data_IF_499222042372
#
_entry.id   IF_499222042372
#
_cell.length_a   1.000
_cell.length_b   1.000
_cell.length_c   1.000
_cell.angle_alpha   90.00
_cell.angle_beta   90.00
_cell.angle_gamma   90.00
#
_symmetry.space_group_name_H-M   'P 1'
#
loop_
_entity.id
_entity.type
_entity.pdbx_description
1 polymer ?
#
# COMPACT_ATOMS: atom_id res chain seq x y z
N UNK A 1 29.28 -16.85 5.95
CA UNK A 1 28.84 -15.52 5.50
C UNK A 1 28.75 -15.50 3.82
N UNK A 2 27.70 -15.50 3.58
CA UNK A 2 27.15 -15.67 2.20
C UNK A 2 27.91 -13.97 1.64
N UNK A 3 27.93 -14.23 -0.13
CA UNK A 3 28.49 -13.37 -0.60
C UNK A 3 27.38 -11.89 -0.29
N UNK A 4 26.40 -12.07 -0.23
CA UNK A 4 25.72 -10.86 -0.07
C UNK A 4 25.93 -9.89 1.35
N UNK A 5 26.43 -10.68 2.40
CA UNK A 5 27.11 -9.85 3.86
C UNK A 5 28.08 -9.25 3.47
N UNK A 6 28.90 -9.60 2.38
CA UNK A 6 30.54 -8.59 2.49
C UNK A 6 29.41 -7.51 1.09
N UNK A 7 28.83 -7.28 0.77
CA UNK A 7 28.06 -5.97 0.15
C UNK A 7 27.71 -4.88 1.03
N UNK A 8 27.15 -5.81 2.09
CA UNK A 8 26.48 -4.51 3.61
C UNK A 8 27.00 -4.06 4.04
N UNK A 9 28.33 -4.19 4.24
CA UNK A 9 29.67 -4.06 4.76
C UNK A 9 30.52 -2.91 4.52
N UNK A 10 30.79 -2.07 5.05
CA UNK A 10 32.13 -1.02 4.61
C UNK A 10 32.69 -0.87 6.02
N UNK A 11 34.08 -0.42 5.47
CA UNK A 11 34.75 0.40 6.58
C UNK A 11 34.94 2.13 6.08
N UNK A 12 34.30 2.97 7.07
CA UNK A 12 34.02 4.23 6.67
C UNK A 12 34.36 5.30 7.60
N UNK A 13 34.07 6.58 7.43
CA UNK A 13 33.95 7.76 8.31
C UNK A 13 32.70 7.96 8.54
N UNK A 14 31.89 8.20 9.38
CA UNK A 14 30.54 8.71 9.63
C UNK A 14 30.78 10.37 10.51
N UNK A 15 29.54 10.92 9.99
CA UNK A 15 29.31 12.41 10.79
C UNK A 15 27.61 12.24 11.07
N UNK A 16 26.99 12.36 12.17
CA UNK A 16 25.91 12.80 12.71
C UNK A 16 25.38 14.12 13.29
N UNK A 17 24.38 14.14 12.75
CA UNK A 17 23.72 15.61 13.26
C UNK A 17 22.13 14.96 13.94
N UNK A 18 21.77 15.90 14.81
CA UNK A 18 20.52 15.35 15.44
C UNK A 18 20.07 14.23 15.58
N UNK A 19 21.26 12.89 15.87
CA UNK A 19 20.72 11.28 16.29
C UNK A 19 21.27 11.63 17.76
N UNK A 20 19.79 11.43 18.65
CA UNK A 20 19.89 11.26 19.86
C UNK A 20 20.68 10.35 20.52
N UNK A 21 21.44 10.11 21.50
CA UNK A 21 22.52 9.33 21.89
C UNK A 21 23.92 8.90 21.00
N UNK A 22 23.71 9.78 19.28
CA UNK A 22 25.01 9.12 18.46
C UNK A 22 26.10 9.98 19.11
N UNK A 23 27.13 9.52 18.77
CA UNK A 23 28.75 10.45 18.68
C UNK A 23 28.58 10.98 17.05
N UNK A 24 29.11 12.07 17.44
CA UNK A 24 29.40 13.53 16.41
C UNK A 24 29.89 12.47 14.41
N UNK A 25 30.78 11.95 15.15
CA UNK A 25 31.43 11.58 13.85
C UNK A 25 32.43 10.83 14.61
N UNK A 26 33.11 9.25 13.65
CA UNK A 26 34.10 9.01 14.17
C UNK A 26 34.54 7.73 12.89
N UNK A 27 35.02 6.53 13.06
CA UNK A 27 35.61 5.83 12.59
C UNK A 27 34.55 4.44 12.56
N UNK A 28 34.41 3.79 11.17
CA UNK A 28 33.83 2.88 12.27
C UNK A 28 33.34 1.48 10.64
N UNK A 29 32.92 0.62 11.12
CA UNK A 29 32.08 -0.84 10.25
C UNK A 29 30.67 0.05 9.90
N UNK A 30 30.41 0.21 9.16
CA UNK A 30 28.97 0.53 8.60
C UNK A 30 28.29 -0.53 7.96
N UNK A 31 27.03 -1.22 8.31
CA UNK A 31 26.20 -2.42 8.24
C UNK A 31 25.35 -2.30 8.17
N UNK A 32 24.36 -2.61 6.80
CA UNK A 32 23.34 -2.69 6.00
C UNK A 32 22.37 -3.98 6.31
N UNK A 33 21.36 -3.99 7.24
CA UNK A 33 19.74 -4.57 7.43
C UNK A 33 18.65 -4.38 6.64
N UNK A 34 17.97 -5.29 6.68
CA UNK A 34 16.59 -4.72 6.22
C UNK A 34 15.93 -3.78 6.54
N UNK A 35 16.02 -2.90 7.71
CA UNK A 35 15.33 -1.96 8.90
C UNK A 35 16.17 -0.81 8.93
N UNK A 36 17.54 -1.11 8.61
CA UNK A 36 18.53 0.53 8.50
C UNK A 36 19.68 -0.09 8.35
N UNK A 37 20.35 0.90 8.63
CA UNK A 37 22.20 1.10 8.55
C UNK A 37 22.29 1.41 10.42
N UNK A 38 23.65 1.00 10.37
CA UNK A 38 24.83 0.99 11.92
C UNK A 38 25.87 1.35 11.53
N UNK A 39 26.41 2.42 12.54
CA UNK A 39 27.98 2.37 12.04
C UNK A 39 27.91 3.72 13.77
N UNK A 40 29.49 2.98 14.23
CA UNK A 40 29.79 3.58 15.31
C UNK A 40 28.80 3.81 16.76
N UNK A 41 27.99 2.97 16.76
CA UNK A 41 26.94 2.74 17.81
C UNK A 41 25.69 3.33 17.27
N UNK A 42 25.74 4.49 16.25
CA UNK A 42 24.24 5.01 15.80
C UNK A 42 23.44 3.83 15.19
N UNK A 43 22.36 3.60 15.09
CA UNK A 43 21.23 2.85 14.36
C UNK A 43 20.14 4.19 13.50
N UNK A 44 20.40 4.10 12.36
CA UNK A 44 19.31 4.93 11.67
C UNK A 44 18.27 3.75 11.31
N UNK A 45 16.99 3.75 11.41
CA UNK A 45 16.00 2.70 10.71
C UNK A 45 16.15 3.76 9.31
N UNK A 46 15.36 2.52 7.89
CA UNK A 46 14.75 3.18 6.96
C UNK A 46 13.58 3.87 6.71
N UNK A 47 12.55 3.51 7.88
CA UNK A 47 11.15 4.28 7.87
C UNK A 47 11.86 5.50 8.38
N UNK A 48 12.57 6.26 8.91
CA UNK A 48 13.29 7.69 9.36
C UNK A 48 13.67 8.22 8.52
N UNK A 49 14.21 7.62 7.32
CA UNK A 49 14.76 8.17 6.17
C UNK A 49 14.57 8.85 5.07
N UNK A 50 13.82 10.10 4.95
CA UNK A 50 13.13 11.07 4.24
C UNK A 50 14.07 11.02 2.99
N UNK A 51 15.46 11.25 2.79
CA UNK A 51 16.08 11.47 1.26
C UNK A 51 17.58 10.92 1.68
N UNK A 52 17.97 10.15 0.53
CA UNK A 52 19.20 9.97 0.06
C UNK A 52 19.86 10.01 -1.10
N UNK A 53 20.95 10.77 -0.69
CA UNK A 53 21.73 11.10 -1.91
C UNK A 53 23.66 10.70 -2.15
N UNK A 54 24.14 10.55 -3.07
CA UNK A 54 24.88 9.87 -3.66
C UNK A 54 25.61 11.31 -4.45
N UNK A 55 26.54 12.17 -3.69
CA UNK A 55 27.47 12.87 -4.10
C UNK A 55 28.79 13.05 -3.89
N UNK A 56 29.86 13.40 -4.49
CA UNK A 56 31.12 13.34 -4.67
C UNK A 56 32.01 11.89 -3.39
N UNK A 57 31.58 10.94 -3.60
CA UNK A 57 31.38 9.52 -3.20
C UNK A 57 30.84 9.74 -1.30
N UNK A 58 30.18 10.29 -0.93
CA UNK A 58 29.52 10.57 0.20
C UNK A 58 28.05 10.44 0.46
N UNK A 59 27.52 9.10 0.96
CA UNK A 59 26.01 8.99 0.72
C UNK A 59 26.07 9.61 2.09
N UNK A 60 24.62 10.42 2.06
CA UNK A 60 24.11 10.98 2.96
C UNK A 60 22.52 10.39 3.02
N UNK A 61 22.32 10.52 4.23
CA UNK A 61 21.02 10.44 4.87
C UNK A 61 20.24 11.36 5.38
N UNK A 62 18.77 11.57 4.87
CA UNK A 62 18.20 12.87 5.72
C UNK A 62 17.29 12.51 6.56
N UNK A 63 17.18 12.63 8.33
CA UNK A 63 16.51 11.54 8.53
C UNK A 63 14.98 12.48 9.25
N UNK A 64 14.00 11.92 9.59
CA UNK A 64 13.23 12.85 10.11
C UNK A 64 13.02 12.62 12.01
N UNK A 65 12.76 13.53 12.36
CA UNK A 65 12.03 14.96 12.45
C UNK A 65 13.29 15.45 11.51
N UNK A 66 14.69 15.48 12.40
CA UNK A 66 15.35 16.11 11.78
C UNK A 66 16.62 15.14 11.94
N UNK A 67 17.60 15.57 10.88
CA UNK A 67 19.27 14.89 11.45
C UNK A 67 19.41 14.49 10.09
N UNK A 68 20.85 14.23 9.93
CA UNK A 68 21.77 13.49 8.93
C UNK A 68 22.70 12.90 9.34
N UNK A 69 22.58 11.44 9.01
CA UNK A 69 23.83 10.59 8.38
C UNK A 69 24.77 10.72 7.62
N UNK A 70 25.79 11.21 7.92
CA UNK A 70 26.47 10.96 6.42
C UNK A 70 27.83 10.08 6.24
N UNK A 71 28.43 9.26 5.26
CA UNK A 71 29.18 8.31 5.56
C UNK A 71 30.24 8.55 4.31
N UNK A 72 31.11 8.40 5.00
CA UNK A 72 32.71 8.59 3.24
C UNK A 72 33.69 8.13 3.76
N UNK A 73 34.49 7.97 2.81
CA UNK A 73 35.67 7.01 3.10
C UNK A 73 35.56 5.80 2.61
N UNK A 74 34.68 5.00 1.89
CA UNK A 74 34.06 3.75 1.72
C UNK A 74 34.93 2.97 0.60
N UNK A 75 36.07 4.00 0.12
CA UNK A 75 37.06 3.36 -0.61
C UNK A 75 36.56 2.39 -2.20
N UNK A 76 37.41 1.39 -2.09
CA UNK A 76 36.90 0.25 -3.10
C UNK A 76 35.06 0.03 -3.27
N UNK A 77 35.14 0.11 -2.21
CA UNK A 77 33.22 -0.31 -1.59
C UNK A 77 32.43 0.51 -1.69
N UNK A 78 32.37 1.56 -2.32
CA UNK A 78 31.62 2.97 -2.11
C UNK A 78 30.85 2.55 -3.13
N UNK A 79 30.70 1.75 -4.40
CA UNK A 79 29.66 1.78 -5.14
C UNK A 79 28.63 0.84 -4.56
N UNK A 80 29.39 -0.82 -4.66
CA UNK A 80 28.63 -1.77 -3.49
C UNK A 80 27.81 -1.31 -2.64
N UNK A 81 28.31 -0.78 -1.57
CA UNK A 81 27.99 -0.37 -0.26
C UNK A 81 26.50 0.73 -0.84
N UNK A 82 26.70 1.90 -1.79
CA UNK A 82 25.81 2.36 -2.28
C UNK A 82 24.74 2.10 -2.41
N UNK A 83 24.59 1.12 -3.48
CA UNK A 83 23.67 0.37 -4.34
C UNK A 83 23.07 -0.92 -2.87
N UNK A 84 23.73 -1.45 -1.67
CA UNK A 84 22.94 -2.11 -1.20
C UNK A 84 22.29 -1.59 -0.11
N UNK A 85 22.95 -0.33 -0.06
CA UNK A 85 21.90 0.62 1.07
C UNK A 85 20.85 1.34 0.58
N UNK A 86 20.80 1.80 -0.83
CA UNK A 86 19.55 1.82 -1.43
C UNK A 86 18.19 1.36 -2.00
N UNK A 87 19.23 -0.19 -2.25
CA UNK A 87 18.73 -1.49 -2.12
C UNK A 87 17.44 -1.47 -1.15
N UNK A 88 18.46 -2.06 0.20
CA UNK A 88 17.49 -1.97 1.58
C UNK A 88 16.82 -1.04 2.10
N UNK A 89 17.16 0.39 1.33
CA UNK A 89 15.82 1.35 2.35
C UNK A 89 14.87 1.30 1.63
N UNK A 90 14.89 1.15 -0.18
CA UNK A 90 14.16 0.90 -0.77
C UNK A 90 12.66 0.30 -0.64
N UNK A 91 13.53 -1.09 -0.28
CA UNK A 91 12.88 -2.17 -0.38
C UNK A 91 11.62 -1.80 1.29
N UNK A 92 12.87 -1.25 2.22
CA UNK A 92 11.85 -1.11 3.57
C UNK A 92 10.66 0.30 3.47
N UNK A 93 10.91 1.43 2.46
CA UNK A 93 10.10 2.62 1.83
C UNK A 93 9.23 2.16 1.24
N UNK A 94 9.30 1.03 0.11
CA UNK A 94 7.98 0.33 -0.48
C UNK A 94 7.12 -0.10 0.96
N UNK A 95 7.43 -1.20 1.81
CA UNK A 95 6.24 -2.03 2.90
C UNK A 95 6.12 -0.59 3.65
N UNK A 96 6.83 0.24 4.13
CA UNK A 96 6.39 1.50 4.91
C UNK A 96 5.62 2.20 4.53
N UNK A 97 5.30 2.16 3.08
CA UNK A 97 4.23 3.08 2.48
C UNK A 97 3.06 2.23 1.45
N UNK A 98 3.31 0.42 2.09
CA UNK A 98 2.13 -0.13 2.23
C UNK A 98 1.56 -0.19 0.64
N UNK A 99 2.97 -0.38 -0.15
CA UNK A 99 3.42 -0.44 -1.79
C UNK A 99 3.97 -2.12 -2.08
N UNK A 100 4.06 -3.09 -1.33
CA UNK A 100 4.28 -4.46 -1.14
C UNK A 100 3.03 -4.88 -1.66
N UNK A 101 3.12 -6.55 -1.84
CA UNK A 101 2.20 -6.89 -2.32
C UNK A 101 2.22 -8.61 -1.96
N UNK A 102 1.54 -9.59 -2.44
CA UNK A 102 2.19 -10.87 -1.71
C UNK A 102 2.63 -11.58 -2.98
N UNK A 103 3.38 -12.54 -2.44
CA UNK A 103 4.22 -13.52 -3.51
C UNK A 103 5.68 -12.27 -4.11
N UNK A 104 5.72 -12.61 -4.62
CA UNK A 104 7.51 -11.45 -5.32
C UNK A 104 6.68 -11.14 -7.10
N UNK A 105 7.72 -9.84 -7.01
CA UNK A 105 6.87 -8.94 -7.90
C UNK A 105 8.18 -9.26 -9.50
N UNK A 106 7.52 -9.40 -10.26
CA UNK A 106 8.37 -8.62 -11.44
C UNK A 106 8.62 -7.72 -12.04
N UNK A 107 10.05 -7.16 -11.27
CA UNK A 107 10.82 -6.19 -11.60
C UNK A 107 11.49 -5.48 -12.81
N UNK A 108 11.23 -4.14 -13.19
CA UNK A 108 11.64 -3.26 -14.41
C UNK A 108 12.33 -2.29 -13.80
N UNK A 109 13.47 -1.79 -14.48
CA UNK A 109 13.92 -0.59 -14.58
C UNK A 109 13.62 0.07 -15.83
N UNK A 110 13.32 1.56 -15.04
CA UNK A 110 12.62 2.06 -16.47
C UNK A 110 12.66 3.86 -15.53
N UNK A 111 11.90 4.80 -16.06
CA UNK A 111 11.28 5.61 -15.65
C UNK A 111 9.60 6.39 -15.77
N UNK A 112 9.27 7.03 -14.09
CA UNK A 112 8.51 7.50 -14.74
C UNK A 112 8.30 9.00 -15.47
N UNK A 113 7.54 9.01 -16.45
CA UNK A 113 7.46 10.09 -17.24
C UNK A 113 6.80 10.85 -16.54
N UNK A 114 5.03 10.80 -16.17
CA UNK A 114 3.92 11.53 -15.72
C UNK A 114 3.95 10.96 -14.31
N UNK A 115 2.97 11.66 -13.29
CA UNK A 115 2.67 12.74 -13.51
C UNK A 115 4.21 13.54 -12.66
N UNK A 116 4.65 14.52 -13.35
CA UNK A 116 5.61 15.16 -13.28
C UNK A 116 7.35 15.21 -14.37
N UNK A 117 8.35 15.79 -13.71
CA UNK A 117 9.56 15.31 -14.33
C UNK A 117 9.95 13.87 -14.74
N UNK A 118 10.29 13.11 -15.75
CA UNK A 118 11.19 12.07 -15.59
C UNK A 118 11.43 12.11 -14.74
N UNK A 119 11.54 11.04 -14.10
CA UNK A 119 12.76 10.34 -12.94
C UNK A 119 13.08 8.84 -13.52
N UNK A 120 14.14 8.59 -12.99
CA UNK A 120 14.36 6.87 -13.33
C UNK A 120 13.53 6.35 -12.15
N UNK A 121 12.95 5.08 -12.40
CA UNK A 121 12.11 4.31 -11.24
C UNK A 121 12.32 2.75 -11.42
N UNK A 122 12.64 2.35 -10.07
CA UNK A 122 12.23 1.02 -10.55
C UNK A 122 10.26 0.55 -9.97
N UNK A 123 10.27 -0.21 -11.41
CA UNK A 123 9.06 -0.46 -11.18
C UNK A 123 8.51 -2.48 -11.07
N UNK A 124 7.84 -2.51 -10.33
CA UNK A 124 7.65 -3.53 -9.40
C UNK A 124 5.73 -4.03 -9.82
N UNK A 125 5.81 -4.94 -10.59
CA UNK A 125 4.79 -5.88 -11.18
C UNK A 125 3.83 -6.72 -10.31
N UNK A 126 2.94 -6.51 -9.50
CA UNK A 126 2.41 -7.40 -8.32
C UNK A 126 1.29 -7.71 -9.03
N UNK A 127 0.80 -8.87 -8.24
CA UNK A 127 -0.88 -9.08 -9.18
C UNK A 127 -1.87 -8.51 -8.94
N UNK A 128 -2.12 -7.68 -8.08
CA UNK A 128 -2.83 -6.95 -7.62
C UNK A 128 -2.68 -4.95 -7.81
N UNK A 129 -1.29 -4.85 -8.25
CA UNK A 129 -1.06 -3.10 -8.34
C UNK A 129 0.41 -3.56 -9.18
N UNK A 130 0.58 -2.09 -9.65
CA UNK A 130 2.47 -1.78 -10.12
C UNK A 130 2.48 -0.56 -8.85
N UNK A 131 3.89 -1.28 -8.09
CA UNK A 131 4.43 -0.16 -7.32
C UNK A 131 5.66 0.47 -8.10
N UNK A 132 5.37 1.66 -7.83
CA UNK A 132 6.56 2.61 -8.86
C UNK A 132 8.19 3.48 -7.34
N UNK A 133 8.63 3.00 -7.66
CA UNK A 133 9.91 3.30 -6.92
C UNK A 133 11.01 4.54 -7.34
N UNK A 134 10.35 5.62 -7.55
CA UNK A 134 10.94 6.99 -8.37
C UNK A 134 11.96 6.99 -7.76
N UNK A 135 13.30 7.02 -8.45
CA UNK A 135 15.10 7.29 -7.48
C UNK A 135 14.96 9.10 -6.92
N UNK A 136 15.27 8.94 -5.73
CA UNK A 136 15.05 9.87 -4.81
C UNK A 136 12.84 10.47 -4.20
N UNK A 137 12.34 9.61 -4.69
CA UNK A 137 11.22 9.92 -4.35
C UNK A 137 10.31 8.32 -3.38
N UNK A 138 9.39 9.17 -3.03
CA UNK A 138 8.39 7.94 -2.17
C UNK A 138 7.89 7.04 -3.65
N UNK A 139 8.40 6.18 -2.87
CA UNK A 139 7.55 4.64 -3.38
C UNK A 139 5.95 5.24 -3.41
N UNK A 140 4.95 4.62 -4.54
CA UNK A 140 3.51 4.85 -4.14
C UNK A 140 3.15 4.07 -5.06
N UNK A 141 1.81 2.87 -5.32
CA UNK A 141 0.96 2.16 -6.30
C UNK A 141 -0.07 2.91 -7.40
N UNK A 142 -0.27 1.87 -7.91
CA UNK A 142 -1.21 1.59 -8.81
C UNK A 142 -2.00 0.89 -8.86
N UNK A 143 -3.24 0.61 -8.16
CA UNK A 143 -4.15 -0.58 -8.09
C UNK A 143 -4.45 -1.00 -9.72
N UNK A 144 -4.30 -1.95 -9.89
CA UNK A 144 -4.80 -2.85 -11.07
C UNK A 144 -6.61 -2.76 -11.55
N UNK A 145 -7.14 -3.01 -10.09
CA UNK A 145 -8.65 -3.25 -10.13
C UNK A 145 -9.17 -1.63 -10.44
N UNK A 146 -8.22 -0.42 -10.21
CA UNK A 146 -8.64 0.87 -10.35
C UNK A 146 -7.64 1.42 -12.11
N UNK A 147 -6.97 0.82 -12.50
CA UNK A 147 -7.06 0.73 -13.87
C UNK A 147 -7.78 0.39 -15.06
N UNK A 148 -8.17 1.83 -16.01
CA UNK A 148 -9.54 1.32 -16.96
C UNK A 148 -8.36 0.65 -18.66
N UNK A 149 -7.57 1.31 -18.27
CA UNK A 149 -6.64 1.05 -19.74
C UNK A 149 -4.97 0.80 -19.48
N UNK A 150 -4.45 -0.53 -20.51
CA UNK A 150 -2.94 0.04 -20.03
C UNK A 150 -2.76 -0.43 -21.76
N UNK A 151 -2.13 0.97 -22.23
CA UNK A 151 -1.47 1.36 -23.78
C UNK A 151 -0.21 1.23 -23.43
N UNK A 152 0.43 0.64 -24.91
CA UNK A 152 1.80 0.63 -25.26
C UNK A 152 1.60 1.56 -26.55
N UNK A 153 2.48 2.93 -26.66
CA UNK A 153 3.00 3.75 -27.24
C UNK A 153 3.81 3.47 -28.17
N UNK A 154 3.92 2.57 -29.52
CA UNK A 154 5.14 2.81 -29.80
C UNK A 154 5.53 3.38 -30.59
N UNK A 155 5.46 4.91 -30.87
CA UNK A 155 6.17 5.94 -31.42
C UNK A 155 7.15 6.34 -30.22
N UNK A 156 6.75 6.24 -29.22
CA UNK A 156 7.80 7.24 -28.28
C UNK A 156 8.02 5.96 -26.92
N UNK A 157 7.56 4.56 -27.67
CA UNK A 157 8.09 3.40 -26.72
C UNK A 157 7.39 3.72 -24.91
N UNK A 158 6.60 4.49 -24.90
CA UNK A 158 6.26 4.26 -23.50
C UNK A 158 5.25 3.38 -22.95
N UNK A 159 4.92 2.70 -21.85
CA UNK A 159 3.82 2.42 -21.17
C UNK A 159 2.65 3.21 -20.57
N UNK A 160 1.17 3.40 -20.83
CA UNK A 160 0.13 4.16 -20.16
C UNK A 160 -0.33 3.27 -19.37
N UNK A 161 -1.02 3.61 -18.33
CA UNK A 161 -1.84 3.43 -17.75
C UNK A 161 -2.97 4.52 -17.22
N UNK A 162 -3.94 3.97 -17.40
CA UNK A 162 -5.16 4.98 -17.34
C UNK A 162 -5.56 4.57 -16.32
N UNK A 163 -5.97 4.93 -15.07
CA UNK A 163 -6.36 4.60 -13.70
C UNK A 163 -7.29 5.99 -13.38
N UNK A 164 -8.25 5.62 -12.07
CA UNK A 164 -8.86 6.43 -11.24
C UNK A 164 -8.05 7.42 -10.78
N UNK A 165 -6.80 7.13 -10.57
CA UNK A 165 -5.83 8.22 -9.81
C UNK A 165 -5.63 9.14 -10.71
N UNK A 166 -5.49 9.33 -11.89
CA UNK A 166 -4.28 9.35 -12.95
C UNK A 166 -3.73 8.51 -14.21
N UNK A 167 -3.20 9.60 -15.12
CA UNK A 167 -2.80 8.71 -16.25
C UNK A 167 -1.01 8.84 -15.50
N UNK A 168 -0.63 7.60 -15.71
CA UNK A 168 0.63 7.45 -15.60
C UNK A 168 1.27 7.01 -16.78
N UNK A 169 2.81 7.58 -17.71
CA UNK A 169 3.70 7.38 -18.40
C UNK A 169 4.46 6.67 -18.12
N UNK A 170 5.34 5.41 -18.29
CA UNK A 170 6.02 4.77 -18.17
C UNK A 170 7.20 4.70 -19.60
N UNK A 171 8.51 4.99 -19.45
CA UNK A 171 9.48 5.27 -20.17
C UNK A 171 10.65 4.47 -19.88
N UNK A 172 12.11 4.88 -20.79
CA UNK A 172 12.97 4.16 -20.52
C UNK A 172 13.52 2.62 -20.28
N UNK A 173 12.36 2.15 -20.51
CA UNK A 173 12.85 0.55 -20.31
C UNK A 173 13.52 -0.20 -21.07
N UNK A 174 13.67 0.28 -22.36
CA UNK A 174 14.61 0.17 -23.37
C UNK A 174 13.75 -1.51 -24.64
N UNK A 175 14.15 -2.36 -24.61
CA UNK A 175 13.91 -4.06 -25.05
C UNK A 175 12.57 -4.55 -24.04
N UNK A 176 12.50 -3.99 -22.77
CA UNK A 176 11.97 -4.49 -21.66
C UNK A 176 10.48 -3.47 -22.07
N UNK A 177 9.94 -2.79 -22.47
CA UNK A 177 8.84 -2.15 -22.75
C UNK A 177 7.82 -2.78 -23.04
N UNK A 178 8.10 -3.93 -24.08
CA UNK A 178 6.76 -4.84 -24.26
C UNK A 178 6.36 -5.90 -23.65
N UNK A 179 7.65 -6.23 -22.64
CA UNK A 179 7.32 -7.01 -21.65
C UNK A 179 6.88 -6.71 -20.32
N UNK A 180 7.29 -5.39 -20.19
CA UNK A 180 6.58 -5.07 -19.37
C UNK A 180 5.29 -4.52 -19.52
N UNK A 181 4.98 -4.32 -20.53
CA UNK A 181 3.30 -3.90 -21.13
C UNK A 181 2.71 -5.13 -21.05
N UNK A 182 2.83 -6.22 -21.48
CA UNK A 182 2.42 -7.52 -21.15
C UNK A 182 2.28 -8.14 -19.91
N UNK A 183 3.10 -7.88 -18.92
CA UNK A 183 3.40 -8.52 -17.39
C UNK A 183 1.84 -7.63 -16.98
N UNK A 184 1.93 -6.40 -17.13
CA UNK A 184 0.56 -5.59 -16.23
C UNK A 184 -0.70 -6.15 -17.62
N UNK A 185 -0.48 -6.48 -18.17
CA UNK A 185 -2.07 -6.82 -19.19
C UNK A 185 -2.39 -7.96 -17.94
N UNK A 186 -1.07 -9.18 -18.24
CA UNK A 186 -1.03 -10.63 -17.52
C UNK A 186 -1.56 -10.82 -16.10
N UNK A 187 -0.91 -9.88 -15.24
CA UNK A 187 -1.08 -9.46 -13.81
C UNK A 187 -3.07 -8.57 -13.93
N UNK A 188 -3.67 -8.12 -14.39
CA UNK A 188 -4.74 -7.40 -14.48
C UNK A 188 -5.70 -8.56 -15.11
N UNK A 189 -5.43 -9.28 -15.99
CA UNK A 189 -6.60 -10.18 -16.50
C UNK A 189 -6.58 -11.12 -15.60
N UNK A 190 -5.78 -11.95 -15.30
CA UNK A 190 -5.64 -13.26 -14.24
C UNK A 190 -5.99 -12.16 -12.87
N UNK A 191 -6.26 -11.44 -12.46
CA UNK A 191 -6.73 -10.48 -11.41
C UNK A 191 -8.31 -10.69 -11.69
N UNK A 192 -8.99 -10.32 -13.01
CA UNK A 192 -10.19 -9.74 -13.26
C UNK A 192 -10.65 -11.42 -13.31
N UNK A 193 -10.08 -12.39 -13.73
CA UNK A 193 -10.77 -13.40 -14.07
C UNK A 193 -11.00 -14.46 -12.43
N UNK A 194 -9.92 -13.46 -11.37
CA UNK A 194 -10.25 -14.22 -9.90
C UNK A 194 -11.65 -13.94 -9.65
N UNK A 195 -11.94 -12.61 -9.74
CA UNK A 195 -12.81 -12.04 -9.24
C UNK A 195 -14.10 -12.62 -10.15
N UNK A 196 -13.90 -12.43 -11.23
CA UNK A 196 -15.08 -13.42 -12.13
C UNK A 196 -15.52 -14.77 -11.51
N UNK A 197 -14.65 -15.08 -11.37
CA UNK A 197 -14.81 -16.27 -10.97
C UNK A 197 -15.54 -16.91 -9.55
N UNK A 198 -15.06 -15.85 -8.30
CA UNK A 198 -15.61 -15.76 -7.32
C UNK A 198 -17.23 -15.30 -7.63
N UNK A 199 -17.22 -14.10 -7.61
CA UNK A 199 -18.61 -13.61 -7.76
C UNK A 199 -19.43 -14.00 -9.06
N UNK A 200 -19.37 -14.38 -9.79
CA UNK A 200 -19.96 -14.85 -11.10
C UNK A 200 -20.52 -14.09 -11.83
N UNK A 201 -19.68 -12.89 -12.16
CA UNK A 201 -19.73 -11.54 -12.90
C UNK A 201 -18.35 -10.60 -13.18
N UNK A 202 -18.70 -10.21 -14.15
CA UNK A 202 -17.30 -9.48 -14.72
C UNK A 202 -17.26 -8.09 -14.13
N UNK A 203 -18.54 -7.76 -13.29
CA UNK A 203 -17.98 -6.51 -12.71
C UNK A 203 -17.28 -6.29 -11.52
N UNK A 204 -16.61 -7.18 -11.19
CA UNK A 204 -15.66 -6.78 -9.83
C UNK A 204 -14.07 -6.85 -10.59
N UNK A 205 -13.59 -6.12 -9.86
CA UNK A 205 -11.97 -5.83 -9.97
C UNK A 205 -11.34 -5.69 -8.43
N UNK A 206 -10.38 -6.15 -8.06
CA UNK A 206 -9.97 -6.11 -7.03
C UNK A 206 -9.58 -4.59 -6.28
N UNK A 207 -10.12 -4.44 -5.03
CA UNK A 207 -10.57 -3.22 -3.79
C UNK A 207 -11.46 -2.34 -4.79
N UNK A 208 -12.22 -2.59 -5.94
CA UNK A 208 -13.09 -1.75 -6.53
C UNK A 208 -14.72 -2.26 -5.98
N UNK A 209 -15.17 -1.03 -5.82
CA UNK A 209 -16.91 -1.25 -5.51
C UNK A 209 -17.74 -1.07 -6.03
N UNK A 210 -18.56 -2.07 -6.59
CA UNK A 210 -19.47 -1.90 -7.61
C UNK A 210 -20.77 -1.91 -7.30
N UNK A 211 -21.29 -0.69 -7.34
CA UNK A 211 -23.06 -0.39 -7.25
C UNK A 211 -24.32 -1.29 -7.30
N UNK A 212 -24.86 -1.68 -6.49
CA UNK A 212 -25.92 -2.32 -6.62
C UNK A 212 -27.27 -2.36 -7.96
N UNK A 213 -26.70 -1.11 -8.38
CA UNK A 213 -27.48 -0.76 -9.10
C UNK A 213 -27.10 -1.49 -10.62
N UNK A 214 -25.55 -1.95 -10.51
CA UNK A 214 -25.29 -2.34 -11.51
C UNK A 214 -24.93 -3.70 -11.46
N UNK A 215 -25.41 -4.39 -10.02
CA UNK A 215 -25.84 -5.86 -9.42
C UNK A 215 -26.43 -6.14 -9.86
N UNK A 216 -27.78 -5.33 -9.94
CA UNK A 216 -29.40 -5.76 -10.06
C UNK A 216 -29.63 -6.85 -9.39
N UNK A 217 -30.04 -8.06 -9.52
CA UNK A 217 -30.85 -9.45 -8.98
C UNK A 217 -29.55 -9.47 -8.12
N UNK A 218 -28.11 -10.14 -8.56
CA UNK A 218 -27.27 -10.23 -7.80
C UNK A 218 -27.01 -9.96 -6.73
N UNK A 219 -26.77 -8.57 -6.29
CA UNK A 219 -26.84 -7.65 -5.67
C UNK A 219 -27.11 -8.99 -4.01
N UNK A 220 -28.43 -9.11 -3.94
CA UNK A 220 -28.95 -9.60 -2.33
C UNK A 220 -28.26 -11.27 -3.00
N UNK A 221 -28.07 -11.86 -4.03
CA UNK A 221 -27.04 -13.22 -3.95
C UNK A 221 -26.23 -12.91 -3.55
N UNK A 222 -25.16 -12.10 -3.59
CA UNK A 222 -23.97 -11.51 -3.21
C UNK A 222 -23.68 -11.47 -1.83
N UNK A 223 -24.62 -11.00 -1.54
CA UNK A 223 -24.65 -9.79 0.03
C UNK A 223 -25.07 -11.56 1.04
N UNK A 224 -25.15 -12.37 0.27
CA UNK A 224 -25.62 -13.84 1.10
C UNK A 224 -24.50 -14.56 1.58
N UNK A 225 -23.62 -14.86 0.03
CA UNK A 225 -22.82 -15.92 -0.28
C UNK A 225 -21.39 -15.04 -0.03
N UNK A 226 -21.21 -14.00 0.01
CA UNK A 226 -20.01 -13.12 0.81
C UNK A 226 -20.19 -12.95 2.57
N UNK A 227 -20.97 -13.26 2.59
CA UNK A 227 -21.16 -12.92 4.37
C UNK A 227 -20.93 -13.93 4.61
N UNK A 228 -20.21 -14.27 5.70
CA UNK A 228 -20.19 -14.95 7.27
C UNK A 228 -21.63 -14.95 8.01
N UNK A 229 -21.85 -16.03 8.69
CA UNK A 229 -23.54 -16.17 9.14
C UNK A 229 -23.59 -14.74 9.93
N UNK A 230 -22.38 -14.72 10.78
CA UNK A 230 -22.36 -13.44 12.00
C UNK A 230 -22.48 -12.22 11.31
N UNK A 231 -22.23 -11.86 9.97
CA UNK A 231 -22.43 -10.58 9.75
C UNK A 231 -23.37 -10.20 8.79
N UNK A 232 -24.00 -11.90 8.43
CA UNK A 232 -25.18 -11.11 7.55
C UNK A 232 -26.01 -10.14 7.62
N UNK A 233 -27.08 -10.51 8.93
CA UNK A 233 -28.17 -9.56 9.60
C UNK A 233 -27.54 -8.00 10.00
N UNK A 234 -26.22 -7.66 10.00
CA UNK A 234 -25.47 -6.61 10.29
C UNK A 234 -25.79 -6.03 9.08
N UNK A 235 -25.26 -6.76 7.71
CA UNK A 235 -25.06 -5.99 6.68
C UNK A 235 -26.13 -6.28 5.81
N UNK A 236 -27.66 -6.84 6.00
CA UNK A 236 -29.09 -6.22 6.05
C UNK A 236 -29.50 -4.86 6.69
N UNK A 237 -28.73 -4.61 7.72
CA UNK A 237 -29.51 -3.63 8.77
C UNK A 237 -28.61 -2.35 7.85
N UNK A 238 -27.46 -2.43 7.59
CA UNK A 238 -26.51 -1.43 6.39
C UNK A 238 -27.57 -0.86 5.48
N UNK A 239 -27.90 -2.05 4.41
CA UNK A 239 -28.36 -2.16 3.33
C UNK A 239 -29.77 -1.53 3.66
N UNK A 240 -30.46 -1.90 4.83
CA UNK A 240 -31.79 -1.25 4.60
C UNK A 240 -31.82 -0.07 5.17
N UNK A 241 -30.75 0.94 5.71
CA UNK A 241 -30.59 1.78 6.11
C UNK A 241 -30.30 2.99 4.94
N UNK A 242 -29.25 2.57 4.16
CA UNK A 242 -28.36 3.30 2.89
C UNK A 242 -29.77 3.28 1.99
N UNK A 243 -31.05 1.98 1.79
CA UNK A 243 -31.24 1.77 0.74
C UNK A 243 -30.38 1.56 -0.70
N UNK A 244 -30.75 0.70 -1.19
CA UNK A 244 -30.02 -0.16 -2.18
C UNK A 244 -29.21 0.55 -3.58
N UNK A 245 -29.72 1.65 -3.58
CA UNK A 245 -29.06 2.63 -4.59
C UNK A 245 -27.89 3.26 -3.55
N UNK A 246 -27.60 3.87 -2.30
CA UNK A 246 -26.80 3.82 -1.37
C UNK A 246 -25.87 3.19 -1.42
N UNK A 247 -25.96 1.91 -1.67
CA UNK A 247 -24.87 0.41 -1.64
C UNK A 247 -23.54 -0.47 -3.01
N UNK A 248 -22.66 -1.05 -2.64
CA UNK A 248 -22.01 -1.40 -3.21
C UNK A 248 -21.10 -2.31 -2.78
N UNK A 249 -20.72 -3.32 -3.32
CA UNK A 249 -20.05 -4.40 -3.36
C UNK A 249 -18.52 -4.56 -3.25
N UNK A 250 -17.50 -5.01 -2.96
CA UNK A 250 -16.70 -4.99 -3.62
C UNK A 250 -15.74 -6.57 -2.97
N UNK A 251 -14.85 -7.17 -3.68
CA UNK A 251 -13.79 -7.73 -3.52
C UNK A 251 -11.81 -7.45 -3.04
N UNK A 252 -11.16 -7.56 -2.47
CA UNK A 252 -9.67 -7.28 -2.27
C UNK A 252 -9.40 -8.28 -1.80
N UNK A 253 -8.05 -8.80 -2.53
CA UNK A 253 -6.98 -9.29 -2.00
C UNK A 253 -6.26 -8.35 -0.44
N UNK A 254 -5.87 -9.11 0.61
CA UNK A 254 -5.93 -8.62 1.51
C UNK A 254 -4.37 -8.73 1.98
N UNK A 255 -3.51 -8.08 1.32
CA UNK A 255 -2.25 -8.30 1.46
C UNK A 255 -1.10 -8.71 3.10
N UNK A 256 -1.55 -8.33 3.96
CA UNK A 256 -1.57 -8.00 5.28
C UNK A 256 -2.90 -8.32 6.30
N UNK A 257 -3.50 -9.90 5.86
CA UNK A 257 -4.18 -9.95 6.52
C UNK A 257 -4.30 -10.58 7.94
N UNK A 258 -4.92 -9.57 8.88
CA UNK A 258 -4.43 -10.12 10.73
C UNK A 258 -5.30 -11.70 10.52
N UNK A 259 -4.47 -12.70 11.57
CA UNK A 259 -4.48 -13.64 11.76
C UNK A 259 -5.80 -14.78 12.20
N UNK A 260 -6.51 -13.70 12.55
CA UNK A 260 -7.79 -14.15 13.06
C UNK A 260 -9.07 -13.76 11.82
N UNK A 261 -9.94 -14.66 11.60
CA UNK A 261 -11.26 -13.89 10.50
C UNK A 261 -12.18 -14.51 10.13
N UNK A 262 -13.04 -14.16 9.50
CA UNK A 262 -14.35 -15.05 9.52
C UNK A 262 -14.40 -15.45 8.15
N UNK A 263 -15.28 -16.59 7.94
CA UNK A 263 -15.66 -17.39 6.76
C UNK A 263 -16.91 -17.01 6.28
N UNK A 264 -16.74 -16.79 4.82
CA UNK A 264 -17.27 -16.42 3.84
C UNK A 264 -18.75 -17.97 4.02
N UNK A 265 -19.80 -17.32 3.50
CA UNK A 265 -20.75 -18.55 3.04
C UNK A 265 -20.06 -19.61 1.97
N UNK A 266 -19.83 -18.81 1.54
CA UNK A 266 -19.03 -19.45 0.02
C UNK A 266 -17.70 -19.02 -0.09
N UNK A 267 -16.66 -20.11 -0.65
CA UNK A 267 -15.54 -19.63 0.27
C UNK A 267 -14.90 -18.95 -0.76
N UNK A 268 -14.18 -18.28 -0.03
CA UNK A 268 -13.57 -17.01 -1.01
C UNK A 268 -11.81 -17.57 -1.23
N UNK A 269 -11.17 -16.95 -2.08
CA UNK A 269 -9.62 -16.92 -2.56
C UNK A 269 -9.30 -16.88 -0.94
N UNK A 270 -7.65 -17.58 -1.19
CA UNK A 270 -6.93 -16.84 0.03
C UNK A 270 -6.87 -15.49 0.01
N UNK A 271 -6.22 -15.18 1.25
CA UNK A 271 -6.06 -13.70 1.54
C UNK A 271 -7.29 -12.47 0.89
N UNK A 272 -8.59 -13.29 0.46
CA UNK A 272 -9.38 -12.17 0.04
C UNK A 272 -10.49 -12.03 0.97
N UNK A 273 -11.12 -10.89 0.98
CA UNK A 273 -12.28 -10.52 1.87
C UNK A 273 -13.54 -10.10 0.82
N UNK A 274 -14.40 -9.59 0.91
CA UNK A 274 -15.73 -9.17 0.83
C UNK A 274 -16.09 -8.21 1.27
N UNK A 275 -16.31 -6.44 0.64
CA UNK A 275 -16.91 -5.67 1.54
C UNK A 275 -17.83 -4.94 0.91
N UNK A 276 -18.90 -4.32 1.70
CA UNK A 276 -20.06 -3.61 1.50
C UNK A 276 -19.91 -2.17 1.74
N UNK A 277 -20.11 -1.20 0.73
CA UNK A 277 -19.56 0.36 1.20
C UNK A 277 -21.31 0.90 1.15
N UNK A 278 -21.60 1.52 2.12
CA UNK A 278 -23.05 2.40 1.92
C UNK A 278 -22.89 3.63 1.91
N UNK A 279 -23.64 4.47 1.70
CA UNK A 279 -24.10 5.84 1.71
C UNK A 279 -25.06 6.37 2.72
N UNK A 280 -24.67 6.62 3.95
CA UNK A 280 -26.02 6.89 4.92
C UNK A 280 -25.63 8.40 5.25
N UNK A 281 -27.24 8.68 5.29
CA UNK A 281 -27.13 10.45 5.87
C UNK A 281 -25.57 11.41 5.23
N UNK A 282 -24.91 10.94 4.27
CA UNK A 282 -23.80 11.86 4.27
C UNK A 282 -22.66 10.96 4.53
N UNK A 283 -22.78 9.76 5.62
CA UNK A 283 -21.54 9.27 5.31
C UNK A 283 -21.75 8.00 4.80
N UNK A 284 -19.90 7.45 4.89
CA UNK A 284 -19.61 6.32 4.51
C UNK A 284 -19.84 5.04 5.19
N UNK A 285 -20.40 4.18 5.32
CA UNK A 285 -20.17 2.83 5.96
C UNK A 285 -19.21 1.77 4.99
N UNK A 286 -17.91 1.23 5.78
CA UNK A 286 -17.40 -0.04 5.30
C UNK A 286 -17.80 -0.56 5.97
N UNK A 287 -18.33 -1.89 5.77
CA UNK A 287 -18.31 -3.26 6.31
C UNK A 287 -17.92 -4.56 5.44
N UNK A 288 -17.08 -5.25 6.29
CA UNK A 288 -16.17 -6.45 5.53
C UNK A 288 -17.23 -7.60 5.89
N UNK A 289 -17.22 -8.15 4.78
CA UNK A 289 -18.76 -8.96 5.10
C UNK A 289 -18.20 -10.31 5.61
N UNK A 290 -16.84 -10.72 5.37
CA UNK A 290 -15.81 -11.83 5.34
C UNK A 290 -14.21 -11.58 5.48
N UNK A 291 -13.75 -12.54 6.24
CA UNK A 291 -12.50 -12.19 6.69
C UNK A 291 -11.77 -11.78 7.86
N UNK A 292 -10.73 -11.09 7.73
CA UNK A 292 -10.45 -10.72 9.22
C UNK A 292 -10.96 -9.16 9.05
N UNK A 293 -11.84 -9.47 10.21
CA UNK A 293 -12.36 -7.88 10.19
C UNK A 293 -13.36 -7.91 11.79
N UNK A 294 -12.77 -6.90 12.76
CA UNK A 294 -13.50 -6.74 14.29
C UNK A 294 -14.12 -5.86 13.90
N UNK A 295 -14.13 -4.80 13.00
CA UNK A 295 -15.38 -3.53 13.32
C UNK A 295 -15.52 -2.99 11.63
N UNK A 296 -16.89 -2.19 11.69
CA UNK A 296 -17.78 -1.16 11.05
C UNK A 296 -16.90 0.22 11.13
N UNK A 297 -16.27 0.70 10.10
CA UNK A 297 -15.68 1.90 9.67
C UNK A 297 -16.58 3.29 9.29
N UNK A 298 -16.77 4.36 10.16
CA UNK A 298 -17.73 5.12 9.11
C UNK A 298 -17.18 6.20 9.03
N UNK A 299 -17.24 6.81 8.00
CA UNK A 299 -15.83 8.38 7.24
C UNK A 299 -17.16 9.40 7.20
N UNK A 300 -16.80 10.37 7.31
CA UNK A 300 -17.11 11.76 6.95
C UNK A 300 -16.00 11.74 5.68
N UNK A 301 -16.49 11.73 4.38
CA UNK A 301 -16.04 11.81 3.27
C UNK A 301 -16.79 11.29 1.78
N UNK A 302 -17.00 11.63 1.17
CA UNK A 302 -17.76 11.48 0.22
C UNK A 302 -17.28 10.14 -0.39
N UNK A 303 -18.28 9.60 -0.89
CA UNK A 303 -18.40 7.78 -1.35
C UNK A 303 -17.17 7.43 -2.27
N UNK A 304 -16.82 8.44 -3.38
CA UNK A 304 -15.99 8.15 -4.24
C UNK A 304 -14.38 8.46 -3.68
N UNK A 305 -14.73 9.09 -3.10
CA UNK A 305 -13.28 9.33 -1.44
C UNK A 305 -12.48 8.08 -1.27
N UNK A 306 -13.78 7.54 -0.50
CA UNK A 306 -13.62 6.34 0.39
C UNK A 306 -13.20 5.65 -0.52
N UNK A 307 -14.15 5.08 -1.70
CA UNK A 307 -13.39 4.02 -2.15
C UNK A 307 -12.64 3.49 -2.84
N UNK A 308 -11.62 5.21 -3.47
CA UNK A 308 -10.41 5.12 -3.93
C UNK A 308 -9.37 5.22 -3.10
N UNK A 309 -9.59 5.96 -1.77
CA UNK A 309 -8.41 6.17 -0.70
C UNK A 309 -8.28 4.47 -0.19
N UNK A 310 -9.27 3.72 -0.07
CA UNK A 310 -9.62 2.30 0.86
C UNK A 310 -8.52 1.63 -0.17
N UNK A 311 -8.92 2.07 -1.41
CA UNK A 311 -7.94 0.99 -2.77
C UNK A 311 -6.67 1.24 -2.53
N UNK A 312 -6.54 2.55 -2.29
CA UNK A 312 -4.90 3.45 -2.73
C UNK A 312 -4.20 2.30 -1.43
N UNK A 313 -4.89 2.21 -0.30
CA UNK A 313 -4.25 1.26 1.01
C UNK A 313 -4.66 -0.43 0.58
N UNK A 314 -4.83 -0.34 -0.33
CA UNK A 314 -5.46 -1.62 -0.69
C UNK A 314 -6.44 -2.30 0.78
N UNK A 315 -6.90 -1.66 1.22
CA UNK A 315 -8.10 -1.88 2.20
C UNK A 315 -7.60 -2.36 3.80
N UNK A 316 -5.35 -1.91 3.74
CA UNK A 316 -5.07 -2.28 4.99
C UNK A 316 -5.38 -0.97 6.65
N UNK A 317 -6.57 -1.96 7.28
CA UNK A 317 -7.81 -0.92 7.86
C UNK A 317 -6.88 -0.51 9.18
N UNK A 318 -5.49 -1.58 9.57
CA UNK A 318 -4.65 -1.18 10.75
C UNK A 318 -4.29 -0.04 11.22
N UNK A 319 -3.71 0.66 10.25
CA UNK A 319 -3.44 2.02 10.89
C UNK A 319 -4.70 3.10 11.16
N UNK A 320 -5.67 2.93 10.74
CA UNK A 320 -6.94 3.74 10.46
C UNK A 320 -7.02 3.66 11.86
N UNK A 321 -6.82 2.78 12.84
CA UNK A 321 -7.48 2.27 14.23
C UNK A 321 -6.54 2.37 15.20
N UNK A 322 -5.17 2.98 14.77
CA UNK A 322 -4.50 2.96 16.12
C UNK A 322 -4.64 3.98 16.87
N UNK A 323 -4.58 4.46 18.12
CA UNK A 323 -4.55 5.56 18.78
C UNK A 323 -2.94 6.03 18.62
N UNK A 324 -2.84 7.73 19.20
CA UNK A 324 -2.01 8.27 19.43
C UNK A 324 -0.55 7.87 19.88
N UNK A 325 -0.94 7.17 20.81
CA UNK A 325 0.21 6.37 21.66
C UNK A 325 0.56 5.58 21.30
N UNK A 326 -0.18 4.21 20.12
CA UNK A 326 0.11 3.20 19.90
C UNK A 326 0.84 3.83 18.73
N UNK A 327 0.44 4.76 17.73
CA UNK A 327 1.50 5.38 16.89
C UNK A 327 2.58 5.24 16.75
N UNK A 328 3.09 6.10 18.24
CA UNK A 328 4.69 6.15 18.46
C UNK A 328 4.97 5.14 19.11
N UNK A 329 4.37 3.98 19.48
CA UNK A 329 4.65 2.91 20.17
C UNK A 329 5.03 1.76 18.85
N UNK A 330 5.41 0.14 19.44
CA UNK A 330 5.56 -0.78 18.41
C UNK A 330 4.73 -1.40 17.64
N UNK A 331 3.05 -0.98 17.43
CA UNK A 331 2.16 -1.36 16.96
C UNK A 331 1.88 -0.17 16.04
N UNK A 332 2.59 0.93 16.10
CA UNK A 332 2.28 2.06 14.38
C UNK A 332 3.78 1.89 14.13
N UNK A 333 5.03 1.41 14.81
CA UNK A 333 6.32 1.53 13.91
C UNK A 333 5.87 1.03 12.34
N UNK A 334 5.35 -0.02 11.98
CA UNK A 334 5.05 -0.39 10.56
C UNK A 334 5.04 0.54 9.79
N UNK A 335 3.61 0.87 10.25
CA UNK A 335 2.74 2.30 9.99
C UNK A 335 3.32 3.87 9.75
N UNK A 336 4.59 4.39 10.62
CA UNK A 336 4.95 5.61 10.52
C UNK A 336 4.91 6.30 9.73
N UNK A 337 5.80 5.70 8.39
CA UNK A 337 6.18 6.47 6.92
C UNK A 337 4.50 6.49 6.28
N UNK A 338 3.67 5.36 6.15
CA UNK A 338 2.36 5.52 5.78
C UNK A 338 1.80 6.90 6.39
N UNK A 339 1.62 6.92 7.68
CA UNK A 339 0.99 7.98 8.63
C UNK A 339 1.49 9.31 8.56
N UNK A 340 2.48 9.58 8.14
CA UNK A 340 3.34 10.97 7.50
C UNK A 340 3.24 10.91 6.09
N UNK A 341 3.37 10.17 5.20
CA UNK A 341 3.78 10.52 4.04
C UNK A 341 2.19 10.21 2.97
N UNK A 342 1.49 8.88 3.59
CA UNK A 342 0.71 8.72 2.60
C UNK A 342 -0.75 9.50 2.59
N UNK A 343 -0.88 9.99 1.36
CA UNK A 343 -2.51 11.04 1.03
C UNK A 343 -3.85 9.95 1.73
N UNK A 344 -3.88 9.01 1.10
CA UNK A 344 -5.06 7.99 1.38
C UNK A 344 -5.29 7.83 2.63
N UNK A 345 -4.11 7.09 3.41
CA UNK A 345 -4.39 6.99 5.01
C UNK A 345 -4.71 7.74 5.57
N UNK A 346 -3.70 9.15 5.31
CA UNK A 346 -4.19 10.38 6.08
C UNK A 346 -5.54 10.97 6.15
N UNK A 347 -6.18 10.82 5.07
CA UNK A 347 -7.46 11.53 4.52
C UNK A 347 -8.07 10.55 5.05
N UNK A 348 -8.35 9.50 5.17
CA UNK A 348 -9.35 8.23 5.67
C UNK A 348 -8.99 8.30 7.01
N UNK A 349 -7.99 8.37 7.71
CA UNK A 349 -8.05 8.58 8.95
C UNK A 349 -8.53 10.05 9.60
N UNK A 350 -8.30 11.05 8.82
CA UNK A 350 -8.67 11.80 9.40
C UNK A 350 -10.18 12.39 9.35
N UNK A 351 -10.92 11.80 8.29
CA UNK A 351 -12.23 11.19 7.96
C UNK A 351 -12.73 10.38 8.70
N UNK A 352 -12.17 9.41 9.35
CA UNK A 352 -12.84 8.41 10.18
C UNK A 352 -13.94 9.36 11.56
N UNK A 353 -15.24 8.79 11.21
CA UNK A 353 -16.16 9.52 12.39
C UNK A 353 -16.30 8.74 13.53
N UNK A 354 -15.98 6.83 13.20
CA UNK A 354 -16.29 6.03 13.98
C UNK A 354 -15.73 4.84 13.62
N UNK A 355 -15.21 3.81 14.47
CA UNK A 355 -14.88 2.50 14.55
C UNK A 355 -15.82 1.93 15.36
N UNK A 356 -16.83 0.89 14.74
CA UNK A 356 -17.64 0.05 15.94
C UNK A 356 -16.96 -1.40 16.20
N UNK A 357 -16.78 -1.89 16.86
CA UNK A 357 -16.41 -2.82 17.14
C UNK A 357 -17.52 -4.11 17.08
N UNK A 358 -17.41 -5.02 16.22
CA UNK A 358 -18.25 -6.49 16.05
C UNK A 358 -18.50 -6.90 17.84
N UNK A 359 -19.43 -6.47 18.77
CA UNK A 359 -19.78 -7.11 20.01
C UNK A 359 -21.04 -7.31 19.87
N UNK A 360 -21.71 -7.54 21.13
CA UNK A 360 -23.36 -7.65 21.56
C UNK A 360 -23.95 -6.29 21.29
N UNK A 361 -23.25 -5.11 21.42
CA UNK A 361 -23.70 -3.83 20.94
C UNK A 361 -23.02 -3.29 19.79
N UNK A 362 -22.96 -4.06 18.64
CA UNK A 362 -22.21 -3.48 17.62
C UNK A 362 -23.65 -2.50 17.11
N UNK A 363 -25.03 -2.99 17.27
CA UNK A 363 -26.32 -2.24 16.47
C UNK A 363 -26.04 -0.74 16.78
N UNK A 364 -26.15 -0.95 18.27
CA UNK A 364 -26.08 0.42 19.45
C UNK A 364 -25.24 1.54 18.76
N UNK A 365 -23.82 0.97 18.73
CA UNK A 365 -22.94 1.54 18.47
C UNK A 365 -22.62 2.10 17.01
N UNK A 366 -23.46 1.02 16.19
CA UNK A 366 -23.41 2.00 15.03
C UNK A 366 -24.24 3.10 14.75
N UNK A 367 -25.99 2.66 15.45
CA UNK A 367 -26.82 4.03 15.50
C UNK A 367 -26.24 5.23 15.89
N UNK A 368 -25.21 4.93 17.01
CA UNK A 368 -24.73 6.36 17.59
C UNK A 368 -23.66 7.43 16.75
N UNK A 369 -23.32 5.99 15.57
CA UNK A 369 -22.18 6.98 14.46
C UNK A 369 -22.83 7.46 13.32
N UNK A 370 -24.37 7.10 13.09
CA UNK A 370 -24.66 7.71 12.13
C UNK A 370 -25.97 9.06 12.52
#
# INVERSE_FOLDING_TARGET
MTGDDETRRALCTFETEGLEGAPAGGEGEAFVDDDGVSVGGARVAFLDVDTFTDEQRVLTLGLHPSGRLRLSMLARRHATFARALADARDAARVRGLLAHGLGNPEPFDGALIEPGPARDARLLVWPTHVAVVPAGGDPFQIPLGSVDEVRFVEGTWEVVLVAKAGTFHFGRLALRTDAFARTIRAARASMLERCARVSGTRHFSDGRAVPATVLGSDFERLIVSFSAPERLDGARDIVKRAGREGCALGLVELLDPDDEGLAAKEELPVNTAAFLLASIRGLVVLELLSGPSAATYVFQLPFDDVARDLAGIHFRRRALALTGAEVQGPAGRPYRLALRRLEPLKRLRAATAARVIHDERWREGLLKAL
#
